data_IF_167025469352
#
_entry.id   IF_167025469352
#
_cell.length_a   1.000
_cell.length_b   1.000
_cell.length_c   1.000
_cell.angle_alpha   90.00
_cell.angle_beta   90.00
_cell.angle_gamma   90.00
#
_symmetry.space_group_name_H-M   'P 1'
#
loop_
_entity.id
_entity.type
_entity.pdbx_description
1 polymer ?
#
# COMPACT_ATOMS: atom_id res chain seq x y z
N UNK A 1 -3.62 3.66 21.97
CA UNK A 1 -5.50 4.00 21.97
C UNK A 1 -5.24 4.31 20.52
N UNK A 2 -6.12 3.05 19.33
CA UNK A 2 -6.27 3.29 18.28
C UNK A 2 -7.04 4.52 17.19
N UNK A 3 -7.67 4.97 18.60
CA UNK A 3 -8.51 6.29 17.82
C UNK A 3 -8.28 6.74 17.76
N UNK A 4 -6.67 7.39 17.84
CA UNK A 4 -5.90 8.76 17.55
C UNK A 4 -5.57 8.79 16.39
N UNK A 5 -5.80 8.08 15.51
CA UNK A 5 -4.95 7.78 13.89
C UNK A 5 -5.63 7.15 12.94
N UNK A 6 -5.97 7.62 12.07
CA UNK A 6 -6.79 7.19 11.01
C UNK A 6 -5.89 6.57 10.32
N UNK A 7 -6.58 5.52 9.99
CA UNK A 7 -6.13 3.88 9.11
C UNK A 7 -7.07 3.25 8.23
N UNK A 8 -6.28 3.34 7.18
CA UNK A 8 -6.93 2.50 6.01
C UNK A 8 -6.09 1.58 6.25
N UNK A 9 -6.92 0.00 5.56
CA UNK A 9 -6.51 -1.25 5.48
C UNK A 9 -6.60 -1.22 4.22
N UNK A 10 -5.53 -1.30 2.76
CA UNK A 10 -5.93 -1.98 1.97
C UNK A 10 -5.32 -3.28 1.37
N UNK A 11 -5.96 -4.53 0.95
CA UNK A 11 -5.60 -5.42 0.05
C UNK A 11 -5.79 -5.52 -1.37
N UNK A 12 -4.44 -4.80 -1.85
CA UNK A 12 -4.85 -4.66 -3.22
C UNK A 12 -5.02 -5.78 -4.31
N UNK A 13 -4.84 -7.29 -3.94
CA UNK A 13 -5.46 -8.19 -4.39
C UNK A 13 -6.72 -8.58 -3.80
N UNK A 14 -7.44 -8.09 -3.19
CA UNK A 14 -9.07 -8.20 -3.13
C UNK A 14 -9.65 -6.80 -3.65
N UNK A 15 -8.97 -5.87 -3.57
CA UNK A 15 -8.96 -4.33 -4.41
C UNK A 15 -8.36 -3.81 -5.46
N UNK A 16 -8.22 -4.50 -6.32
CA UNK A 16 -7.72 -4.82 -8.00
C UNK A 16 -7.33 -2.93 -8.39
N UNK A 17 -9.17 -2.80 -8.37
CA UNK A 17 -8.80 -1.28 -8.71
C UNK A 17 -7.76 -0.04 -7.91
N UNK A 18 -7.61 -0.14 -7.50
CA UNK A 18 -6.77 0.70 -6.20
C UNK A 18 -5.48 1.09 -6.73
N UNK A 19 -4.88 -0.47 -7.52
CA UNK A 19 -3.78 -0.53 -7.37
C UNK A 19 -3.34 0.69 -8.27
N UNK A 20 -3.60 1.44 -9.38
CA UNK A 20 -3.66 2.72 -9.88
C UNK A 20 -2.72 3.83 -8.98
N UNK A 21 -3.75 3.79 -7.86
CA UNK A 21 -3.31 4.83 -6.63
C UNK A 21 -2.20 4.25 -6.01
N UNK A 22 -2.39 2.70 -5.94
CA UNK A 22 -0.92 2.20 -5.07
C UNK A 22 0.21 2.87 -5.50
N UNK A 23 -0.02 2.87 -7.04
CA UNK A 23 1.32 3.19 -7.86
C UNK A 23 1.45 4.67 -7.56
N UNK A 24 0.53 5.67 -7.93
CA UNK A 24 0.71 6.98 -8.09
C UNK A 24 1.22 7.72 -6.40
N UNK A 25 0.76 7.00 -5.95
CA UNK A 25 1.72 7.08 -4.15
C UNK A 25 3.26 6.39 -3.89
N UNK A 26 3.35 5.89 -5.49
CA UNK A 26 4.77 5.51 -4.77
C UNK A 26 5.24 3.97 -4.65
N UNK A 27 4.12 3.29 -4.32
CA UNK A 27 3.93 1.97 -4.08
C UNK A 27 4.54 1.21 -4.62
N UNK A 28 5.59 0.57 -4.57
CA UNK A 28 6.56 -0.48 -5.46
C UNK A 28 6.75 -2.15 -5.14
N UNK A 29 6.26 -2.43 -3.59
CA UNK A 29 5.92 -3.53 -3.32
C UNK A 29 5.20 -3.41 -2.22
N UNK A 30 4.18 -4.51 -1.99
CA UNK A 30 3.47 -4.93 -0.87
C UNK A 30 4.28 -6.38 -0.18
N UNK A 31 3.93 -5.88 1.59
CA UNK A 31 3.56 -5.00 1.67
C UNK A 31 3.99 -3.75 2.43
N UNK A 32 3.60 -3.21 2.36
CA UNK A 32 3.93 -1.29 2.29
C UNK A 32 3.11 -0.79 3.42
N UNK A 33 3.73 0.88 4.11
CA UNK A 33 3.27 1.37 4.85
C UNK A 33 3.35 2.61 4.28
N UNK A 34 1.82 3.52 3.85
CA UNK A 34 1.93 4.99 3.50
C UNK A 34 1.75 5.91 4.39
N UNK A 35 2.95 7.10 4.77
CA UNK A 35 2.62 7.80 5.99
C UNK A 35 2.96 9.08 5.27
N UNK A 36 2.26 10.59 5.26
CA UNK A 36 2.40 11.32 4.97
C UNK A 36 3.53 11.51 3.68
N UNK A 37 2.52 10.57 2.91
CA UNK A 37 3.41 10.58 1.30
C UNK A 37 4.42 9.87 0.87
N UNK A 38 5.08 9.29 2.15
CA UNK A 38 5.80 8.62 2.20
C UNK A 38 5.97 6.65 2.16
N UNK A 39 6.45 6.54 1.27
CA UNK A 39 5.94 5.15 1.48
C UNK A 39 7.34 3.95 1.92
N UNK A 40 7.05 3.20 2.98
CA UNK A 40 7.58 1.94 3.80
C UNK A 40 7.44 1.00 3.16
N UNK A 41 8.28 0.13 2.33
CA UNK A 41 8.30 -0.99 2.34
C UNK A 41 8.50 -1.44 3.07
N UNK A 42 7.62 -3.12 3.58
CA UNK A 42 8.05 -3.77 4.55
C UNK A 42 8.73 -4.88 3.82
N UNK A 43 9.91 -5.35 3.83
CA UNK A 43 10.30 -6.46 3.60
C UNK A 43 10.40 -7.18 2.09
N UNK A 44 10.00 -6.34 1.37
CA UNK A 44 9.62 -5.91 0.00
C UNK A 44 8.83 -7.50 -0.41
N UNK A 45 8.33 -7.96 0.09
CA UNK A 45 7.04 -8.82 -0.18
C UNK A 45 7.19 -9.42 -1.84
N UNK A 46 6.22 -8.71 -2.30
CA UNK A 46 5.71 -9.12 -3.49
C UNK A 46 6.01 -7.59 -4.92
N UNK A 47 5.90 -7.97 -5.83
CA UNK A 47 6.20 -6.10 -6.64
C UNK A 47 4.52 -6.17 -7.02
N UNK A 48 4.30 -5.19 -7.01
CA UNK A 48 2.77 -4.27 -7.72
C UNK A 48 2.77 -4.58 -8.75
N UNK A 49 3.73 -4.79 -9.78
CA UNK A 49 3.55 -5.12 -10.81
C UNK A 49 3.21 -6.80 -11.21
N UNK A 50 3.24 -7.47 -10.02
CA UNK A 50 2.88 -8.68 -9.86
C UNK A 50 1.70 -9.39 -9.27
N UNK A 51 0.57 -8.12 -9.30
CA UNK A 51 -0.97 -8.19 -9.08
C UNK A 51 -1.69 -7.54 -9.95
N UNK A 52 -1.07 -7.58 -11.41
CA UNK A 52 -1.79 -6.99 -12.39
C UNK A 52 -2.67 -8.47 -13.26
#
# INVERSE_FOLDING_TARGET
DHARYDIEIVHLGEQGGRIPEAKAAGVKSVPALVLNDQVFHINFGASVDDLT
#
